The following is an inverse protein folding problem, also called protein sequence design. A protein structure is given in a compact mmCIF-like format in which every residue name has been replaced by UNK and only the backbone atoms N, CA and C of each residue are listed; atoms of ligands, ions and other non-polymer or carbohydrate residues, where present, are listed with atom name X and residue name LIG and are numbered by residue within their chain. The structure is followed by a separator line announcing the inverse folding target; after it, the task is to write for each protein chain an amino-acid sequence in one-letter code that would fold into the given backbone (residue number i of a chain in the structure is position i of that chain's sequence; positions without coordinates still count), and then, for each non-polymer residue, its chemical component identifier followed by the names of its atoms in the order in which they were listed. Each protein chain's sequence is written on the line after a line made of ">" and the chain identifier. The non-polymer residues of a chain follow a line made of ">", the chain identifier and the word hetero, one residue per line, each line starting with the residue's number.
data_IF_027936252903
#
_entry.id   IF_027936252903
#
_cell.length_a   1.000
_cell.length_b   1.000
_cell.length_c   1.000
_cell.angle_alpha   90.00
_cell.angle_beta   90.00
_cell.angle_gamma   90.00
#
_symmetry.space_group_name_H-M   'P 1'
#
loop_
_entity.id
_entity.type
_entity.pdbx_description
1 polymer ?
#
# COMPACT_ATOMS: atom_id res chain seq x y z
N UNK A 1 2.21 -19.26 -1.59
CA UNK A 1 3.07 -19.44 -0.29
C UNK A 1 2.41 -20.32 0.85
N UNK A 2 1.41 -20.10 0.91
CA UNK A 2 0.29 -21.01 2.68
C UNK A 2 -0.97 -21.13 1.59
N UNK A 3 -0.81 -21.44 0.45
CA UNK A 3 -2.05 -22.20 -0.34
C UNK A 3 -3.33 -21.56 0.42
N UNK A 4 -3.24 -20.44 0.61
CA UNK A 4 -5.11 -19.75 1.01
C UNK A 4 -5.76 -19.72 -0.12
N UNK A 5 -7.14 -20.29 -0.27
CA UNK A 5 -8.15 -20.66 -1.28
C UNK A 5 -8.70 -18.82 -1.37
N UNK A 6 -8.53 -18.16 -0.91
CA UNK A 6 -9.28 -16.80 -0.61
C UNK A 6 -8.37 -15.61 -0.81
N UNK A 7 -7.10 -15.37 -1.03
CA UNK A 7 -6.08 -14.61 -1.24
C UNK A 7 -6.52 -13.31 -2.75
N UNK A 8 -6.60 -12.57 -1.70
CA UNK A 8 -6.59 -11.43 -2.92
C UNK A 8 -5.11 -11.27 -3.39
N UNK A 9 -5.36 -10.18 -4.64
CA UNK A 9 -4.45 -10.09 -5.35
C UNK A 9 -3.06 -9.18 -5.22
N UNK A 10 -3.05 -8.44 -4.17
CA UNK A 10 -1.75 -8.19 -3.55
C UNK A 10 -1.32 -8.48 -2.11
N UNK A 11 -2.16 -8.85 -0.93
CA UNK A 11 -1.55 -9.41 -0.22
C UNK A 11 -2.52 -10.58 0.56
N UNK A 12 -1.70 -11.82 0.94
CA UNK A 12 -2.56 -12.54 1.37
C UNK A 12 -2.99 -11.77 2.98
N UNK A 13 -3.87 -12.49 3.23
CA UNK A 13 -4.65 -11.84 4.66
C UNK A 13 -4.29 -13.56 5.98
N UNK A 14 -4.06 -14.28 5.38
CA UNK A 14 -4.23 -15.04 6.63
C UNK A 14 -2.23 -15.07 6.96
N UNK A 15 -1.27 -15.16 5.93
CA UNK A 15 0.16 -15.01 5.79
C UNK A 15 0.42 -13.77 6.08
N UNK A 16 -0.32 -12.71 5.84
CA UNK A 16 1.13 -11.65 5.25
C UNK A 16 1.38 -11.30 3.90
N UNK A 17 1.96 -12.18 3.31
CA UNK A 17 2.66 -12.45 1.98
C UNK A 17 2.57 -11.50 1.11
N UNK A 18 3.47 -10.26 0.51
CA UNK A 18 3.14 -9.61 -0.50
C UNK A 18 2.79 -10.85 -1.72
N UNK A 19 1.51 -10.13 -2.21
CA UNK A 19 1.66 -10.90 -3.78
C UNK A 19 1.39 -10.04 -5.13
N UNK A 20 2.21 -10.41 -6.29
CA UNK A 20 1.98 -10.25 -7.59
C UNK A 20 0.55 -10.94 -8.34
N UNK A 21 -0.34 -10.15 -8.34
CA UNK A 21 -1.79 -10.97 -9.29
C UNK A 21 -1.33 -12.06 -10.14
N UNK A 22 -0.09 -12.19 -10.72
CA UNK A 22 0.54 -13.08 -11.54
C UNK A 22 0.77 -14.56 -10.89
N UNK A 23 0.84 -13.99 -9.43
CA UNK A 23 0.97 -15.38 -8.54
C UNK A 23 -0.41 -16.22 -8.37
N UNK A 24 -1.50 -15.27 -8.55
CA UNK A 24 -2.73 -16.57 -8.08
C UNK A 24 -2.72 -17.37 -9.04
N UNK A 25 -3.31 -18.42 -8.26
CA UNK A 25 -3.93 -19.72 -9.24
C UNK A 25 -5.43 -19.88 -9.38
N UNK A 26 -5.85 -19.76 -10.88
CA UNK A 26 -7.36 -19.68 -11.00
C UNK A 26 -7.59 -18.56 -10.66
N UNK A 27 -7.31 -17.34 -10.61
CA UNK A 27 -7.88 -16.21 -9.89
C UNK A 27 -9.42 -16.03 -10.63
N UNK A 28 -10.20 -15.51 -9.96
CA UNK A 28 -11.77 -15.41 -10.05
C UNK A 28 -12.00 -13.71 -9.73
N UNK A 29 -13.17 -13.07 -10.18
CA UNK A 29 -13.68 -11.63 -10.16
C UNK A 29 -14.51 -12.33 -8.55
N UNK A 30 -14.59 -11.65 -7.71
CA UNK A 30 -15.57 -12.09 -6.37
C UNK A 30 -17.01 -11.17 -6.61
N UNK A 31 -17.13 -10.67 -7.89
CA UNK A 31 -17.86 -9.98 -8.32
C UNK A 31 -19.03 -10.42 -9.94
N UNK A 32 -18.04 -11.17 -10.65
CA UNK A 32 -18.96 -11.61 -11.36
C UNK A 32 -18.03 -13.12 -11.94
N UNK A 33 -17.81 -13.96 -11.26
CA UNK A 33 -17.20 -14.92 -11.21
C UNK A 33 -15.96 -15.30 -12.68
N UNK A 34 -15.85 -14.07 -13.22
CA UNK A 34 -14.98 -14.22 -14.81
C UNK A 34 -13.54 -14.11 -14.15
N UNK A 35 -12.96 -14.89 -15.14
CA UNK A 35 -11.60 -14.82 -15.23
C UNK A 35 -10.73 -13.60 -15.89
N UNK A 36 -10.25 -13.04 -14.80
CA UNK A 36 -9.53 -11.94 -15.27
C UNK A 36 -8.54 -11.63 -16.13
N UNK A 37 -8.36 -11.29 -17.11
CA UNK A 37 -7.30 -11.15 -17.72
C UNK A 37 -6.27 -9.90 -17.94
N UNK A 38 -5.06 -10.53 -18.40
CA UNK A 38 -3.59 -9.48 -18.11
C UNK A 38 -3.88 -8.39 -19.49
N UNK A 39 -3.75 -7.08 -18.64
CA UNK A 39 -3.71 -6.23 -19.42
C UNK A 39 -2.54 -5.16 -19.18
N UNK A 40 -1.51 -4.49 -20.18
CA UNK A 40 -0.81 -4.05 -19.91
C UNK A 40 -0.75 -2.45 -19.77
N UNK A 41 -0.45 -2.09 -18.97
CA UNK A 41 -1.34 -0.48 -18.05
C UNK A 41 0.36 0.41 -18.03
N UNK A 42 0.61 1.57 -17.83
CA UNK A 42 1.40 2.41 -17.10
C UNK A 42 1.21 2.59 -16.08
N UNK A 43 1.94 2.32 -14.84
CA UNK A 43 1.75 3.34 -13.31
C UNK A 43 3.15 3.91 -13.26
N UNK A 44 2.87 4.76 -11.92
CA UNK A 44 4.00 5.35 -11.35
C UNK A 44 4.75 4.74 -9.93
N UNK A 45 5.74 4.34 -9.80
CA UNK A 45 6.03 3.59 -8.79
C UNK A 45 6.95 4.60 -7.22
N UNK A 46 6.80 4.54 -6.45
CA UNK A 46 7.47 5.27 -5.64
C UNK A 46 8.92 3.84 -4.96
N UNK A 47 10.05 4.53 -5.34
CA UNK A 47 11.16 3.17 -4.91
C UNK A 47 11.31 3.40 -3.32
N UNK A 48 10.37 2.57 -2.24
CA UNK A 48 10.51 2.43 -1.03
C UNK A 48 11.95 2.11 -0.85
N UNK A 49 12.53 1.26 -1.60
CA UNK A 49 13.23 0.43 -1.28
C UNK A 49 15.01 1.56 -1.30
N UNK A 50 14.90 2.61 -1.68
CA UNK A 50 15.64 3.75 -1.76
C UNK A 50 16.00 4.31 -0.04
N UNK A 51 14.69 4.66 0.43
CA UNK A 51 14.50 4.62 1.78
C UNK A 51 15.00 3.88 2.63
N UNK A 52 15.06 2.63 2.36
CA UNK A 52 15.04 1.23 3.67
C UNK A 52 16.54 1.52 4.43
N UNK A 53 17.47 2.20 4.21
CA UNK A 53 18.83 2.40 5.49
C UNK A 53 18.53 3.36 6.35
N UNK A 54 17.63 4.70 5.72
CA UNK A 54 16.78 5.50 6.87
C UNK A 54 15.66 5.22 7.60
N UNK A 55 14.98 4.80 6.95
CA UNK A 55 13.48 3.79 7.71
C UNK A 55 14.34 2.80 8.55
N UNK A 56 15.35 1.94 8.21
CA UNK A 56 16.27 1.32 9.53
C UNK A 56 16.33 2.02 10.56
N UNK A 57 17.26 3.00 10.57
CA UNK A 57 17.41 4.19 11.21
C UNK A 57 16.62 4.57 11.96
N UNK A 58 15.90 4.69 11.44
CA UNK A 58 14.54 5.61 12.23
C UNK A 58 13.67 5.00 12.88
N UNK A 59 13.44 3.96 12.04
CA UNK A 59 12.56 2.76 13.09
C UNK A 59 12.89 1.74 14.33
N UNK A 60 14.23 1.44 13.67
CA UNK A 60 14.58 0.19 14.77
C UNK A 60 15.54 0.82 15.58
N UNK A 61 15.90 2.01 15.11
CA UNK A 61 17.05 2.65 16.21
C UNK A 61 16.33 3.96 17.57
N UNK A 62 15.87 5.04 16.88
CA UNK A 62 15.50 6.10 17.12
C UNK A 62 14.06 5.57 17.76
N UNK A 63 13.22 5.23 17.50
CA UNK A 63 11.99 4.96 18.03
C UNK A 63 11.74 3.43 18.28
N UNK A 64 12.36 3.08 18.85
CA UNK A 64 12.16 1.66 19.85
C UNK A 64 10.72 1.50 20.91
N UNK A 65 10.88 2.49 21.43
CA UNK A 65 9.19 3.03 22.04
C UNK A 65 8.15 2.99 21.56
N UNK A 66 7.58 2.52 20.39
CA UNK A 66 6.78 2.25 20.01
C UNK A 66 6.03 1.14 20.03
N UNK A 67 4.32 1.02 20.33
CA UNK A 67 4.03 -0.20 20.63
C UNK A 67 4.52 -1.56 19.89
N UNK A 68 4.78 -2.42 20.33
CA UNK A 68 5.57 -3.79 20.03
C UNK A 68 4.92 -4.54 18.79
N UNK A 69 3.44 -4.70 18.63
CA UNK A 69 3.01 -4.98 17.73
C UNK A 69 3.45 -4.04 16.26
N UNK A 70 3.30 -2.81 16.52
CA UNK A 70 3.67 -1.60 15.28
C UNK A 70 5.61 -2.04 15.59
N UNK A 71 6.21 -1.51 16.24
CA UNK A 71 7.40 -1.76 16.09
C UNK A 71 8.26 -3.21 15.36
N UNK A 72 7.37 -4.42 15.79
CA UNK A 72 7.69 -6.30 15.20
C UNK A 72 7.02 -5.61 14.03
N UNK A 73 5.59 -5.27 13.58
CA UNK A 73 5.49 -5.47 11.80
C UNK A 73 5.95 -4.82 10.93
N UNK A 74 6.60 -3.39 11.38
CA UNK A 74 7.66 -2.69 10.78
C UNK A 74 9.19 -3.55 10.56
N UNK A 75 9.59 -3.62 11.65
CA UNK A 75 11.01 -4.46 11.86
C UNK A 75 10.74 -5.72 10.62
N UNK A 76 9.68 -6.57 10.58
CA UNK A 76 9.01 -7.85 9.91
C UNK A 76 9.35 -7.33 8.14
N UNK A 77 8.76 -5.85 7.86
CA UNK A 77 9.01 -5.48 6.47
C UNK A 77 10.21 -5.43 5.97
N UNK A 78 10.74 -4.06 7.31
CA UNK A 78 12.38 -4.17 6.90
C UNK A 78 13.21 -4.99 6.23
N UNK A 79 13.22 -5.98 7.23
CA UNK A 79 14.15 -7.43 7.42
C UNK A 79 13.38 -8.23 5.93
N UNK A 80 12.22 -8.20 5.24
CA UNK A 80 12.15 -9.02 4.41
C UNK A 80 12.90 -7.95 2.88
N UNK A 81 13.07 -6.73 3.29
CA UNK A 81 13.53 -6.07 2.16
C UNK A 81 12.47 -5.34 1.29
N UNK A 82 12.37 -3.90 1.54
CA UNK A 82 11.09 -3.05 0.46
C UNK A 82 11.19 -2.74 -0.56
N UNK A 83 10.13 -3.13 -1.47
CA UNK A 83 9.88 -2.84 -2.63
C UNK A 83 8.98 -2.22 -3.22
N UNK A 84 9.61 -1.32 -4.45
CA UNK A 84 8.80 -0.45 -5.22
C UNK A 84 7.27 -0.82 -4.89
N UNK A 85 6.42 0.28 -4.45
CA UNK A 85 4.92 0.46 -4.11
C UNK A 85 4.24 1.24 -5.42
N UNK A 86 3.37 0.86 -6.30
CA UNK A 86 2.63 1.38 -7.30
C UNK A 86 1.67 2.41 -6.50
N UNK A 87 2.13 3.63 -7.13
CA UNK A 87 1.01 5.24 -6.84
C UNK A 87 -0.14 5.28 -7.17
N UNK A 88 0.01 4.59 -8.46
CA UNK A 88 -1.46 5.13 -9.13
C UNK A 88 -2.11 3.89 -9.77
N UNK A 89 -3.51 3.86 -9.68
CA UNK A 89 -4.66 2.58 -10.07
C UNK A 89 -5.09 3.51 -12.04
N UNK A 90 -6.02 1.96 -12.32
CA UNK A 90 -6.79 2.54 -13.50
C UNK A 90 -8.29 2.62 -12.94
N UNK A 91 -8.83 3.71 -12.31
CA UNK A 91 -9.88 3.89 -12.44
C UNK A 91 -10.46 5.50 -12.50
N UNK A 92 -11.76 5.31 -12.79
CA UNK A 92 -12.35 6.70 -13.15
C UNK A 92 -13.24 7.23 -11.60
N UNK A 93 -12.79 6.45 -10.66
CA UNK A 93 -13.04 7.11 -9.62
C UNK A 93 -11.85 7.53 -8.42
N UNK A 94 -11.69 8.62 -7.71
CA UNK A 94 -10.37 8.92 -7.12
C UNK A 94 -9.91 9.84 -7.28
N UNK A 95 -8.62 9.99 -6.40
CA UNK A 95 -8.09 11.39 -6.85
C UNK A 95 -7.15 11.31 -8.23
N UNK A 96 -7.52 12.19 -9.20
CA UNK A 96 -6.84 12.12 -10.71
C UNK A 96 -4.92 12.54 -9.99
N UNK A 97 -4.47 11.82 -10.76
CA UNK A 97 -2.99 12.06 -11.22
C UNK A 97 -2.50 13.24 -11.62
N UNK A 98 -1.92 14.74 -11.14
CA UNK A 98 -1.89 15.45 -11.59
C UNK A 98 -0.31 15.66 -12.48
N UNK A 99 -0.37 15.01 -13.31
CA UNK A 99 0.46 14.60 -14.68
C UNK A 99 -0.21 14.76 -16.06
N UNK A 100 0.88 15.28 -16.84
CA UNK A 100 0.20 15.36 -18.13
C UNK A 100 -0.15 13.95 -19.27
N UNK A 101 0.61 12.81 -18.39
CA UNK A 101 0.57 11.40 -19.37
C UNK A 101 -0.13 10.69 -18.19
N UNK A 102 -1.03 11.10 -17.21
CA UNK A 102 -1.76 10.13 -16.31
C UNK A 102 -3.17 9.90 -16.56
N UNK A 103 -3.62 10.26 -17.50
CA UNK A 103 -5.15 9.78 -18.23
C UNK A 103 -5.95 8.57 -17.63
N UNK A 104 -7.08 8.89 -17.05
CA UNK A 104 -7.54 7.17 -16.67
C UNK A 104 -6.87 6.89 -15.64
N UNK A 105 -6.05 7.76 -14.62
CA UNK A 105 -5.06 7.24 -13.74
C UNK A 105 -5.55 8.07 -12.60
N UNK A 106 -5.94 7.45 -11.18
CA UNK A 106 -6.12 7.67 -10.17
C UNK A 106 -4.43 7.60 -8.93
N UNK A 107 -4.46 8.21 -8.28
CA UNK A 107 -3.62 7.99 -7.06
C UNK A 107 -4.56 6.87 -6.34
N UNK A 108 -3.38 5.70 -5.65
CA UNK A 108 -3.71 5.08 -4.91
C UNK A 108 -4.22 5.16 -3.55
N UNK A 109 -5.51 4.94 -2.87
CA UNK A 109 -6.04 4.92 -1.54
C UNK A 109 -4.51 4.91 -0.55
N UNK A 110 -3.94 4.23 -0.19
CA UNK A 110 -2.99 3.77 0.61
C UNK A 110 -1.95 5.02 0.77
N UNK A 111 -1.81 5.71 -0.25
CA UNK A 111 -1.16 6.77 -0.75
C UNK A 111 -1.64 8.33 0.07
N UNK A 112 -2.59 8.29 -0.14
CA UNK A 112 -3.48 9.32 0.23
C UNK A 112 -4.27 9.07 1.59
N UNK A 113 -4.38 8.13 1.66
CA UNK A 113 -5.14 8.18 3.09
C UNK A 113 -4.83 8.76 4.42
N UNK A 114 -3.74 8.87 4.78
CA UNK A 114 -2.77 9.21 6.04
C UNK A 114 -3.15 10.34 5.94
N UNK A 115 -3.62 11.41 4.80
CA UNK A 115 -3.67 12.79 4.77
C UNK A 115 -5.21 12.69 5.67
N UNK A 116 -6.03 12.03 5.94
CA UNK A 116 -7.46 11.74 6.95
C UNK A 116 -7.01 11.79 8.04
N UNK A 117 -5.97 11.25 8.58
CA UNK A 117 -5.56 11.67 9.80
C UNK A 117 -4.95 12.65 10.68
N UNK A 118 -4.63 12.98 9.44
CA UNK A 118 -3.65 14.17 9.69
C UNK A 118 -4.84 15.70 10.05
N UNK A 119 -5.48 15.56 8.79
CA UNK A 119 -6.68 16.24 8.50
C UNK A 119 -7.71 16.32 10.42
N UNK A 120 -8.23 15.35 10.26
CA UNK A 120 -8.93 14.78 11.85
C UNK A 120 -8.01 15.68 12.59
N UNK A 121 -6.75 15.39 12.87
CA UNK A 121 -5.86 15.89 13.76
C UNK A 121 -5.76 17.60 14.32
N UNK A 122 -5.91 17.90 12.75
CA UNK A 122 -5.77 19.60 12.78
C UNK A 122 -7.22 20.09 13.11
N UNK A 123 -8.50 19.35 12.36
CA UNK A 123 -9.44 19.82 12.72
C UNK A 123 -9.51 20.20 14.60
N UNK A 124 -9.29 18.78 14.92
CA UNK A 124 -9.64 18.53 16.85
C UNK A 124 -8.61 19.46 17.40
N UNK A 125 -7.57 19.57 16.99
CA UNK A 125 -6.77 20.61 17.51
C UNK A 125 -6.97 22.40 17.60
N UNK A 126 -8.23 22.18 16.21
CA UNK A 126 -8.46 24.08 16.08
C UNK A 126 -9.26 24.22 16.88
N UNK A 127 -10.63 22.79 16.87
CA UNK A 127 -11.33 22.80 18.26
C UNK A 127 -11.21 23.26 19.66
N UNK A 128 -9.91 22.73 19.79
CA UNK A 128 -9.93 22.92 21.61
C UNK A 128 -8.40 23.88 21.77
N UNK A 129 -8.38 24.47 20.78
CA UNK A 129 -7.06 25.81 20.81
C UNK A 129 -7.55 27.12 21.50
N UNK A 130 -8.51 27.20 22.33
CA UNK A 130 -9.44 27.80 23.23
C UNK A 130 -9.09 28.08 24.70
#
# INVERSE_FOLDING_TARGET
>A
VCANPNAYGDQCERCGSSLSPEQLINPRSTLSDAVPVKKKTKHWYFPLQNYEAWLKQWILEDHKDWKNNVYGQCKSWLDSGLQSRAMTRDSNWGIKVPLENAQGKVLYVWFDAPIGYISATKELTDQWAD
#
